data_IF_417800625854
#
_entry.id   IF_417800625854
#
_cell.length_a   1.000
_cell.length_b   1.000
_cell.length_c   1.000
_cell.angle_alpha   90.00
_cell.angle_beta   90.00
_cell.angle_gamma   90.00
#
_symmetry.space_group_name_H-M   'P 1'
#
loop_
_entity.id
_entity.type
_entity.pdbx_description
1 polymer ?
#
# COMPACT_ATOMS: atom_id res chain seq x y z
N UNK A 1 -46.06 9.88 -2.51
CA UNK A 1 -44.96 10.02 -1.35
C UNK A 1 -43.88 10.43 -1.76
N UNK A 2 -43.08 10.94 -0.96
CA UNK A 2 -41.97 11.85 -1.76
C UNK A 2 -40.66 11.15 -2.36
N UNK A 3 -39.68 11.53 -3.04
CA UNK A 3 -38.58 11.57 -3.23
C UNK A 3 -37.91 10.30 -2.90
N UNK A 4 -35.86 10.30 -3.76
CA UNK A 4 -35.59 11.45 -4.28
C UNK A 4 -34.86 10.80 -5.62
N UNK A 5 -34.59 11.64 -6.98
CA UNK A 5 -33.73 10.65 -7.62
C UNK A 5 -32.44 10.66 -7.43
N UNK A 6 -31.96 9.88 -7.60
CA UNK A 6 -30.30 8.91 -7.66
C UNK A 6 -30.05 9.72 -9.06
N UNK A 7 -29.46 11.16 -9.06
CA UNK A 7 -28.80 11.39 -9.67
C UNK A 7 -27.54 11.89 -8.96
N UNK A 8 -26.78 11.24 -8.70
CA UNK A 8 -25.29 11.49 -8.54
C UNK A 8 -24.85 12.29 -9.59
N UNK A 9 -24.12 13.45 -9.15
CA UNK A 9 -23.50 14.52 -10.26
C UNK A 9 -21.92 13.26 -10.18
N UNK A 10 -21.81 13.78 -11.83
CA UNK A 10 -20.40 12.66 -11.92
C UNK A 10 -19.32 13.85 -11.40
N UNK A 11 -18.83 14.06 -10.44
CA UNK A 11 -17.74 15.37 -9.80
C UNK A 11 -16.64 14.87 -9.99
N UNK A 12 -16.55 15.57 -11.35
CA UNK A 12 -15.00 15.19 -12.32
C UNK A 12 -14.70 16.07 -13.18
N UNK A 13 -15.01 17.16 -12.45
CA UNK A 13 -14.45 18.46 -13.58
C UNK A 13 -14.24 19.06 -12.77
N UNK A 14 -12.75 19.58 -13.38
CA UNK A 14 -11.97 20.73 -13.48
C UNK A 14 -10.82 20.99 -12.51
N UNK A 15 -10.97 21.26 -11.46
CA UNK A 15 -9.49 21.43 -10.46
C UNK A 15 -8.51 20.63 -10.41
N UNK A 16 -8.75 19.45 -10.66
CA UNK A 16 -7.99 18.22 -9.87
C UNK A 16 -7.19 18.04 -11.56
N UNK A 17 -7.72 18.31 -12.76
CA UNK A 17 -6.95 17.93 -13.69
C UNK A 17 -6.24 19.64 -14.02
N UNK A 18 -6.46 20.54 -13.69
CA UNK A 18 -5.44 21.49 -13.61
C UNK A 18 -4.26 21.40 -12.80
N UNK A 19 -4.23 20.63 -11.76
CA UNK A 19 -3.40 20.25 -10.73
C UNK A 19 -2.50 19.42 -11.35
N UNK A 20 -3.09 18.55 -12.04
CA UNK A 20 -2.62 17.34 -12.73
C UNK A 20 -1.32 17.32 -13.30
N UNK A 21 -2.14 18.95 -14.59
CA UNK A 21 -1.35 19.48 -15.75
C UNK A 21 -0.08 20.19 -15.25
N UNK A 22 -0.44 21.05 -14.44
CA UNK A 22 0.82 21.68 -13.74
C UNK A 22 2.03 21.11 -13.08
N UNK A 23 1.72 19.64 -12.31
CA UNK A 23 2.34 18.88 -11.81
C UNK A 23 3.63 17.90 -13.03
N UNK A 24 2.20 17.66 -14.12
CA UNK A 24 2.82 16.35 -15.16
C UNK A 24 4.13 17.37 -16.29
N UNK A 25 3.45 19.07 -16.15
CA UNK A 25 4.15 19.97 -17.09
C UNK A 25 5.88 20.41 -15.83
N UNK A 26 5.69 20.69 -14.52
CA UNK A 26 6.82 20.33 -14.10
C UNK A 26 7.84 19.18 -13.64
N UNK A 27 6.71 18.03 -13.75
CA UNK A 27 7.59 16.63 -13.96
C UNK A 27 8.53 16.36 -15.22
N UNK A 28 7.71 16.56 -16.71
CA UNK A 28 8.37 16.60 -17.92
C UNK A 28 9.24 17.35 -18.14
N UNK A 29 9.43 18.80 -17.60
CA UNK A 29 10.49 20.31 -17.51
C UNK A 29 11.61 19.69 -16.87
N UNK A 30 11.57 18.84 -15.57
CA UNK A 30 12.67 18.40 -14.91
C UNK A 30 13.18 16.83 -15.63
N UNK A 31 12.17 15.53 -15.74
CA UNK A 31 12.59 15.21 -16.71
C UNK A 31 13.72 14.57 -17.98
N UNK A 32 13.35 15.96 -19.22
CA UNK A 32 13.81 16.10 -20.54
C UNK A 32 15.07 17.04 -19.85
N UNK A 33 15.20 17.84 -19.11
CA UNK A 33 16.63 18.19 -18.53
C UNK A 33 17.43 17.35 -17.48
N UNK A 34 16.98 16.01 -17.71
CA UNK A 34 18.20 14.95 -16.91
C UNK A 34 18.28 14.24 -17.97
N UNK A 35 17.85 14.51 -19.80
CA UNK A 35 17.95 13.59 -20.55
C UNK A 35 19.18 14.45 -21.27
N UNK A 36 19.74 15.19 -21.51
CA UNK A 36 20.09 16.51 -21.91
C UNK A 36 22.10 16.61 -22.00
N UNK A 37 22.42 15.46 -21.49
CA UNK A 37 23.92 15.66 -21.97
C UNK A 37 24.37 14.01 -22.35
N UNK A 38 24.90 13.74 -22.90
CA UNK A 38 26.17 12.90 -23.43
C UNK A 38 26.89 12.80 -24.60
N UNK A 39 27.69 13.64 -24.68
CA UNK A 39 28.56 13.47 -26.06
C UNK A 39 29.96 13.45 -25.06
N UNK A 40 30.13 12.42 -24.99
CA UNK A 40 32.06 12.39 -24.26
C UNK A 40 32.13 12.39 -22.29
N UNK A 41 32.55 11.31 -22.22
CA UNK A 41 33.32 10.82 -20.94
C UNK A 41 32.14 10.22 -19.80
N UNK A 42 32.25 9.42 -19.37
CA UNK A 42 31.57 8.62 -18.30
C UNK A 42 31.96 9.19 -16.79
N UNK A 43 31.09 9.96 -16.18
CA UNK A 43 30.98 9.87 -14.94
C UNK A 43 29.87 10.15 -14.18
N UNK A 44 29.31 8.98 -13.31
CA UNK A 44 28.33 8.53 -12.66
C UNK A 44 28.29 9.77 -11.69
N UNK A 45 27.53 11.02 -12.06
CA UNK A 45 26.99 12.00 -11.45
C UNK A 45 25.75 11.72 -10.63
N UNK A 46 25.70 11.27 -9.39
CA UNK A 46 24.91 10.78 -8.07
C UNK A 46 24.08 12.73 -8.37
N UNK A 47 22.88 12.40 -9.28
CA UNK A 47 21.93 14.10 -9.30
C UNK A 47 20.91 14.31 -8.29
N UNK A 48 21.42 13.68 -7.12
CA UNK A 48 20.00 13.54 -6.03
C UNK A 48 20.71 15.07 -5.33
N UNK A 49 21.67 15.34 -5.10
CA UNK A 49 22.64 16.87 -4.55
C UNK A 49 22.79 17.99 -4.50
N UNK A 50 22.24 18.58 -5.76
CA UNK A 50 22.73 19.47 -6.70
C UNK A 50 21.70 21.08 -6.32
N UNK A 51 20.92 20.37 -6.49
CA UNK A 51 18.94 21.52 -6.33
C UNK A 51 18.14 21.14 -5.19
N UNK A 52 18.83 21.10 -3.73
CA UNK A 52 17.67 21.42 -2.87
C UNK A 52 18.29 22.68 -2.85
N UNK A 53 16.79 24.26 -3.01
CA UNK A 53 16.96 25.25 -2.37
C UNK A 53 17.10 25.54 -1.05
N UNK A 54 18.81 26.27 -0.84
CA UNK A 54 18.83 26.50 0.56
C UNK A 54 18.23 27.14 1.65
N UNK A 55 17.05 27.83 1.25
CA UNK A 55 16.08 27.97 2.41
C UNK A 55 14.64 27.85 1.62
N UNK A 56 13.58 27.36 2.60
CA UNK A 56 12.58 27.36 1.98
C UNK A 56 11.25 28.35 2.97
N UNK A 57 11.07 29.14 2.08
CA UNK A 57 10.06 30.40 2.75
C UNK A 57 9.02 29.95 3.60
N UNK A 58 9.35 30.30 5.34
CA UNK A 58 8.35 29.24 5.73
C UNK A 58 7.38 29.80 6.07
N UNK A 59 6.97 31.55 5.21
CA UNK A 59 5.67 31.83 5.17
C UNK A 59 5.17 31.61 3.68
N UNK A 60 5.51 31.51 2.91
CA UNK A 60 4.68 30.17 1.81
C UNK A 60 4.29 29.26 2.51
N UNK A 61 5.06 28.22 2.86
CA UNK A 61 5.05 27.08 3.86
C UNK A 61 3.30 27.43 4.38
N UNK A 62 3.45 28.02 5.63
CA UNK A 62 1.94 28.56 6.56
C UNK A 62 1.06 28.79 5.43
N UNK A 63 1.09 29.74 4.82
CA UNK A 63 -0.24 29.89 3.89
C UNK A 63 -0.87 28.82 2.93
N UNK A 64 0.37 27.71 2.59
CA UNK A 64 -0.33 26.92 2.01
C UNK A 64 -1.11 25.79 3.28
N UNK A 65 -0.53 25.25 4.41
CA UNK A 65 -1.17 24.86 5.05
C UNK A 65 -2.82 25.27 5.37
N UNK A 66 -2.60 26.88 6.20
CA UNK A 66 -3.97 27.60 6.49
C UNK A 66 -4.93 27.36 5.16
N UNK A 67 -4.63 27.24 4.14
CA UNK A 67 -5.14 27.32 2.85
C UNK A 67 -5.86 26.06 2.86
N UNK A 68 -5.16 25.11 2.88
CA UNK A 68 -5.84 23.46 2.97
C UNK A 68 -6.46 23.47 3.97
N UNK A 69 -6.30 24.07 5.48
CA UNK A 69 -7.02 23.23 6.41
C UNK A 69 -8.80 24.43 5.71
N UNK A 70 -8.38 25.42 5.31
CA UNK A 70 -9.62 26.17 5.09
C UNK A 70 -10.77 25.25 4.26
N UNK A 71 -10.41 24.82 3.36
CA UNK A 71 -10.78 24.09 2.04
C UNK A 71 -11.18 22.65 2.94
N UNK A 72 -10.54 21.91 3.69
CA UNK A 72 -10.79 20.71 4.49
C UNK A 72 -10.92 20.45 5.30
N UNK A 73 -10.95 21.55 6.43
CA UNK A 73 -11.66 21.33 7.78
C UNK A 73 -12.83 20.79 8.31
N UNK A 74 -13.77 20.70 7.41
CA UNK A 74 -15.37 20.62 7.12
C UNK A 74 -15.21 18.68 7.16
N UNK A 75 -14.36 18.59 6.08
CA UNK A 75 -14.07 17.10 5.80
C UNK A 75 -13.27 16.16 6.49
N UNK A 76 -12.38 16.80 7.73
CA UNK A 76 -11.50 15.96 8.22
C UNK A 76 -12.29 15.52 9.43
N UNK A 77 -12.44 14.09 9.71
CA UNK A 77 -13.28 13.42 11.18
C UNK A 77 -12.17 12.61 12.15
N UNK A 78 -11.91 13.40 12.88
CA UNK A 78 -11.07 12.38 13.62
C UNK A 78 -11.88 11.12 14.09
N UNK A 79 -10.77 9.65 13.85
CA UNK A 79 -11.44 8.65 14.00
C UNK A 79 -9.86 7.96 15.18
N UNK A 80 -10.28 8.12 16.38
CA UNK A 80 -8.95 7.96 17.55
C UNK A 80 -8.71 6.30 17.16
N UNK A 81 -9.69 5.37 16.95
CA UNK A 81 -9.79 3.85 16.78
C UNK A 81 -8.97 3.32 15.66
N UNK A 82 -8.33 4.10 14.54
CA UNK A 82 -7.19 3.91 13.39
C UNK A 82 -6.13 4.55 14.20
N UNK A 83 -5.74 5.14 15.07
CA UNK A 83 -4.63 5.68 15.25
C UNK A 83 -3.25 4.81 15.22
N UNK A 84 -3.43 3.66 15.89
CA UNK A 84 -2.78 2.37 15.59
C UNK A 84 -2.93 1.46 14.31
N UNK A 85 -3.70 1.47 13.97
CA UNK A 85 -3.72 0.85 12.87
C UNK A 85 -2.97 1.14 11.36
N UNK A 86 -2.96 2.59 11.51
CA UNK A 86 -2.22 3.10 10.14
C UNK A 86 -0.79 3.16 10.49
N UNK A 87 -0.34 2.48 10.70
CA UNK A 87 0.70 1.56 11.21
C UNK A 87 1.18 -0.04 11.03
N UNK A 88 1.82 -0.41 10.91
CA UNK A 88 2.68 -2.22 11.14
C UNK A 88 2.17 -2.63 12.20
N UNK A 89 2.28 -1.51 13.23
CA UNK A 89 2.52 -2.36 14.77
C UNK A 89 1.50 -3.65 15.15
N UNK A 90 0.32 -3.58 14.66
CA UNK A 90 -0.61 -4.35 15.29
C UNK A 90 -0.42 -5.72 14.25
N UNK A 91 0.13 -5.53 13.20
CA UNK A 91 0.37 -6.49 11.91
C UNK A 91 1.27 -7.33 12.45
N UNK A 92 2.62 -7.18 12.99
CA UNK A 92 3.46 -7.61 13.67
C UNK A 92 3.34 -9.41 14.46
N UNK A 93 2.03 -9.53 15.18
CA UNK A 93 1.51 -10.57 15.81
C UNK A 93 0.78 -11.69 14.61
N UNK A 94 -0.15 -11.17 13.96
CA UNK A 94 -1.02 -11.98 13.06
C UNK A 94 -0.03 -12.55 11.88
N UNK A 95 -0.86 -13.39 12.13
CA UNK A 95 -0.85 -14.61 11.18
C UNK A 95 -0.61 -14.15 9.65
N UNK A 96 0.53 -14.52 8.81
CA UNK A 96 0.48 -14.44 7.48
C UNK A 96 1.48 -13.25 6.98
N UNK A 97 0.60 -12.06 7.85
CA UNK A 97 1.33 -10.51 8.32
C UNK A 97 2.23 -10.59 8.75
N UNK A 98 2.74 -11.12 10.21
CA UNK A 98 3.62 -10.84 10.41
C UNK A 98 4.90 -11.63 9.45
N UNK A 99 5.02 -12.05 8.79
CA UNK A 99 5.96 -13.04 7.49
C UNK A 99 7.02 -11.89 7.75
N UNK A 100 6.81 -10.56 7.28
CA UNK A 100 7.76 -9.84 7.27
C UNK A 100 7.20 -8.27 7.58
N UNK A 101 8.23 -7.82 8.67
CA UNK A 101 7.86 -6.91 9.21
C UNK A 101 7.88 -5.06 7.94
N UNK A 102 6.54 -4.98 7.49
CA UNK A 102 6.80 -3.83 6.40
C UNK A 102 6.86 -2.46 6.61
N UNK A 103 8.21 -1.64 7.06
CA UNK A 103 7.52 -0.29 7.60
C UNK A 103 7.13 0.63 7.47
N UNK A 104 6.59 0.75 6.40
CA UNK A 104 5.47 1.50 5.26
C UNK A 104 4.40 1.15 5.35
N UNK A 105 3.65 -0.26 5.88
CA UNK A 105 2.82 -0.57 6.16
C UNK A 105 1.82 -0.25 7.12
N UNK A 106 0.44 -0.15 6.50
CA UNK A 106 -0.87 -0.64 7.71
C UNK A 106 -1.31 -1.48 8.04
N UNK A 107 -1.84 -1.74 9.15
CA UNK A 107 -2.29 -2.98 9.35
C UNK A 107 -3.85 -3.66 9.31
N UNK A 108 -4.07 -4.69 9.15
CA UNK A 108 -5.43 -4.80 8.36
C UNK A 108 -6.74 -4.61 9.14
N UNK A 109 -6.36 -4.01 10.29
CA UNK A 109 -7.62 -3.21 10.80
C UNK A 109 -8.17 -2.12 10.30
N UNK A 110 -7.14 -1.57 9.26
CA UNK A 110 -7.62 -0.49 8.65
C UNK A 110 -8.69 -1.06 7.70
N UNK A 111 -7.91 -1.85 6.95
CA UNK A 111 -8.77 -2.44 5.68
C UNK A 111 -9.80 -2.61 6.36
N UNK A 112 -10.19 -3.59 7.06
CA UNK A 112 -11.68 -4.33 7.12
C UNK A 112 -12.47 -3.24 7.83
N UNK A 113 -12.38 -2.16 8.57
CA UNK A 113 -12.55 -1.54 9.04
C UNK A 113 -13.63 -0.39 7.38
N UNK A 114 -12.55 -0.01 6.29
CA UNK A 114 -13.43 0.83 5.17
C UNK A 114 -13.65 -0.22 4.10
N UNK A 115 -13.72 -1.63 4.37
CA UNK A 115 -14.52 -2.83 3.69
C UNK A 115 -15.56 -2.81 4.39
N UNK A 116 -15.93 -2.78 5.64
CA UNK A 116 -17.31 -3.31 6.41
C UNK A 116 -18.01 -1.73 6.33
N UNK A 117 -17.06 -0.84 6.13
CA UNK A 117 -17.97 0.91 6.04
C UNK A 117 -18.43 1.18 5.29
N UNK A 118 -17.60 0.64 3.97
CA UNK A 118 -18.59 1.08 2.48
C UNK A 118 -19.33 -0.62 2.02
N UNK A 119 -20.14 -1.28 2.97
CA UNK A 119 -20.22 -2.56 2.81
C UNK A 119 -20.31 -3.31 1.55
N UNK A 120 -19.11 -3.31 1.25
CA UNK A 120 -18.27 -4.27 -0.24
C UNK A 120 -19.07 -5.85 0.11
N UNK A 121 -19.28 -6.25 -1.36
CA UNK A 121 -20.29 -7.35 -1.43
C UNK A 121 -18.95 -8.16 -2.09
N UNK A 122 -19.12 -9.51 -1.89
CA UNK A 122 -18.80 -10.81 -2.36
C UNK A 122 -18.78 -10.13 -4.24
N UNK A 123 -17.65 -10.28 -5.08
CA UNK A 123 -17.18 -10.15 -6.84
C UNK A 123 -17.19 -8.82 -6.93
N UNK A 124 -17.39 -7.49 -5.67
CA UNK A 124 -16.81 -6.89 -6.28
C UNK A 124 -15.30 -6.40 -6.09
N UNK A 125 -14.30 -5.37 -6.86
CA UNK A 125 -13.13 -5.68 -7.41
C UNK A 125 -12.84 -4.15 -6.05
N UNK A 126 -11.54 -4.68 -5.54
CA UNK A 126 -10.59 -4.01 -4.71
C UNK A 126 -9.35 -3.36 -5.74
N UNK A 127 -9.08 -2.17 -5.72
CA UNK A 127 -7.55 -1.82 -6.29
C UNK A 127 -6.80 -1.13 -5.27
N UNK A 128 -5.63 -1.45 -5.36
CA UNK A 128 -4.29 -0.74 -4.48
C UNK A 128 -3.49 -0.29 -5.24
N UNK A 129 -3.18 0.69 -5.93
CA UNK A 129 -2.28 1.22 -6.67
C UNK A 129 -0.90 1.16 -6.10
N UNK A 130 -0.42 0.40 -4.96
CA UNK A 130 0.48 0.89 -3.72
C UNK A 130 0.95 -0.09 -2.79
N UNK A 131 0.38 -1.33 -3.46
CA UNK A 131 -0.25 -2.22 -2.50
C UNK A 131 0.76 -2.80 -1.60
N UNK A 132 1.85 -2.45 -1.34
CA UNK A 132 3.10 -2.28 -0.30
C UNK A 132 3.39 -4.37 -0.22
N UNK A 133 3.31 -4.53 0.75
CA UNK A 133 3.31 -6.01 1.66
C UNK A 133 2.15 -6.87 1.11
N UNK A 134 0.98 -6.32 0.74
CA UNK A 134 -0.02 -7.07 -0.13
C UNK A 134 -0.90 -6.87 1.46
N UNK A 135 -1.19 -6.09 2.30
CA UNK A 135 -2.38 -5.81 3.75
C UNK A 135 -3.60 -6.11 3.06
N UNK A 136 -4.27 -5.36 2.02
CA UNK A 136 -5.10 -4.74 1.40
C UNK A 136 -5.41 -6.26 0.88
N UNK A 137 -4.71 -6.69 -0.37
CA UNK A 137 -5.33 -7.74 -0.74
C UNK A 137 -5.28 -9.45 -0.23
N UNK A 138 -4.88 -9.32 1.06
CA UNK A 138 -5.03 -10.34 1.61
C UNK A 138 -5.96 -9.90 2.39
N UNK A 139 -6.37 -9.06 2.77
CA UNK A 139 -7.85 -8.50 3.73
C UNK A 139 -9.53 -8.96 2.69
N UNK A 140 -8.92 -8.47 1.30
CA UNK A 140 -10.21 -8.77 0.33
C UNK A 140 -10.41 -10.12 -0.20
N UNK A 141 -9.46 -10.80 0.03
CA UNK A 141 -8.75 -12.31 -0.41
C UNK A 141 -10.05 -13.16 0.91
N UNK A 142 -9.56 -12.80 2.27
CA UNK A 142 -10.50 -13.32 3.23
C UNK A 142 -11.82 -13.37 3.54
N UNK A 143 -12.16 -12.27 2.75
CA UNK A 143 -13.75 -11.90 2.19
C UNK A 143 -14.27 -11.89 1.16
N UNK A 144 -13.94 -12.72 0.29
CA UNK A 144 -13.92 -13.68 -1.00
C UNK A 144 -14.44 -11.89 -1.59
N UNK A 145 -13.53 -10.68 -1.94
CA UNK A 145 -13.71 -9.83 -2.73
C UNK A 145 -12.33 -10.39 -3.90
N UNK A 146 -12.58 -9.58 -5.15
CA UNK A 146 -11.66 -9.68 -5.98
C UNK A 146 -10.99 -8.35 -6.08
N UNK A 147 -9.65 -8.79 -5.75
CA UNK A 147 -8.81 -7.54 -5.87
C UNK A 147 -7.57 -7.49 -6.52
N UNK A 148 -7.17 -6.31 -7.26
CA UNK A 148 -5.91 -6.44 -7.38
C UNK A 148 -5.21 -5.02 -7.16
N UNK A 149 -3.67 -5.42 -6.97
CA UNK A 149 -2.09 -3.65 -6.69
C UNK A 149 -0.93 -4.11 -8.13
N UNK A 150 -1.00 -2.78 -7.46
CA UNK A 150 -0.07 -2.48 -8.21
C UNK A 150 1.14 -1.98 -7.47
N UNK A 151 2.70 -2.02 -7.44
CA UNK A 151 3.62 -1.76 -6.60
C UNK A 151 5.15 -0.88 -7.28
N UNK A 152 5.62 -0.41 -7.58
CA UNK A 152 7.23 -0.18 -8.89
C UNK A 152 8.17 -0.94 -8.06
N UNK A 153 8.22 -1.84 -6.65
CA UNK A 153 9.32 -2.48 -5.63
C UNK A 153 8.67 -4.16 -5.93
N UNK A 154 9.89 -4.34 -6.69
CA UNK A 154 9.43 -5.99 -6.88
C UNK A 154 9.80 -6.88 -5.99
N UNK A 155 10.22 -6.20 -4.66
CA UNK A 155 10.00 -6.66 -2.99
C UNK A 155 8.23 -6.76 -2.65
N UNK A 156 7.78 -5.89 -2.78
CA UNK A 156 6.70 -5.57 -2.21
C UNK A 156 5.57 -6.12 -3.22
N UNK A 157 5.77 -6.37 -4.33
CA UNK A 157 5.68 -7.89 -5.38
C UNK A 157 4.95 -8.91 -4.97
N UNK A 158 6.56 -9.35 -4.66
CA UNK A 158 6.60 -10.76 -4.31
C UNK A 158 6.10 -10.97 -2.96
N UNK A 159 6.19 -10.05 -1.91
CA UNK A 159 5.60 -10.14 -0.33
C UNK A 159 3.94 -10.32 -0.78
N UNK A 160 3.50 -9.30 -1.67
CA UNK A 160 1.91 -9.43 -1.57
C UNK A 160 1.80 -10.93 -2.30
N UNK A 161 2.16 -11.07 -3.71
CA UNK A 161 2.03 -12.78 -4.23
C UNK A 161 2.20 -13.92 -3.17
N UNK A 162 3.18 -14.03 -2.68
CA UNK A 162 3.59 -14.76 -1.52
C UNK A 162 2.45 -14.71 0.02
N UNK A 163 1.92 -13.74 0.09
CA UNK A 163 1.07 -13.74 1.36
C UNK A 163 -0.32 -14.14 0.70
N UNK A 164 -0.74 -13.54 -0.19
CA UNK A 164 -2.09 -14.10 -1.41
C UNK A 164 -2.33 -14.79 -1.66
N UNK A 165 -0.98 -15.88 -2.13
CA UNK A 165 -0.91 -17.43 -2.63
C UNK A 165 -1.98 -18.32 -1.63
N UNK A 166 -2.79 -18.50 -2.33
CA UNK A 166 -4.14 -19.74 -1.64
C UNK A 166 -3.22 -21.21 -1.53
N UNK A 167 -3.14 -21.41 -0.46
CA UNK A 167 -2.53 -22.85 -0.14
C UNK A 167 -3.92 -23.77 0.02
N UNK A 168 -3.60 -24.68 -0.76
CA UNK A 168 -4.30 -26.25 0.00
C UNK A 168 -3.91 -26.90 1.22
N UNK A 169 -4.64 -26.74 2.14
CA UNK A 169 -4.17 -27.15 3.68
C UNK A 169 -4.18 -28.92 3.72
N UNK A 170 -4.78 -29.79 2.77
CA UNK A 170 -4.98 -31.49 2.68
C UNK A 170 -3.57 -31.38 2.01
N UNK A 171 -2.68 -30.80 1.12
CA UNK A 171 -1.68 -31.02 0.62
C UNK A 171 -0.83 -30.57 1.49
N UNK A 172 -0.65 -29.55 2.31
CA UNK A 172 0.33 -29.08 3.39
C UNK A 172 -0.24 -30.48 4.78
N UNK A 173 -0.99 -30.87 4.98
CA UNK A 173 -1.19 -31.91 6.01
C UNK A 173 -0.02 -33.27 5.51
N UNK A 174 -0.49 -33.29 4.17
CA UNK A 174 -0.09 -34.98 3.80
C UNK A 174 1.69 -34.18 3.66
N UNK A 175 1.89 -33.10 3.43
CA UNK A 175 3.80 -33.01 3.20
C UNK A 175 4.06 -33.10 4.99
N UNK A 176 3.78 -32.09 5.83
CA UNK A 176 4.29 -32.48 6.46
C UNK A 176 4.03 -34.07 7.33
N UNK A 177 3.01 -34.59 7.11
CA UNK A 177 3.12 -36.02 7.44
C UNK A 177 4.30 -36.92 6.85
N UNK A 178 4.48 -36.62 5.47
CA UNK A 178 5.54 -36.95 5.00
C UNK A 178 7.11 -37.11 5.31
N UNK A 179 7.33 -35.69 5.72
CA UNK A 179 8.66 -35.28 6.42
C UNK A 179 8.51 -35.04 7.79
N UNK A 180 7.58 -35.63 8.39
CA UNK A 180 7.38 -36.65 9.79
C UNK A 180 7.93 -37.60 9.66
N UNK A 181 7.54 -38.50 9.30
CA UNK A 181 7.92 -40.17 8.51
C UNK A 181 9.01 -40.06 8.54
N UNK A 182 9.74 -39.58 7.61
CA UNK A 182 11.26 -39.33 7.00
C UNK A 182 12.33 -38.53 8.63
N UNK A 183 11.61 -38.04 8.78
CA UNK A 183 12.26 -37.46 9.88
C UNK A 183 12.75 -38.44 11.14
N UNK A 184 11.59 -39.28 11.70
CA UNK A 184 11.38 -40.29 12.31
C UNK A 184 12.84 -41.40 12.26
N UNK A 185 12.64 -41.80 10.39
CA UNK A 185 13.19 -42.57 9.88
C UNK A 185 14.64 -42.32 10.00
N UNK A 186 15.12 -40.86 9.78
CA UNK A 186 16.34 -40.42 10.16
C UNK A 186 16.82 -40.09 11.00
N UNK A 187 16.19 -40.40 12.36
CA UNK A 187 16.87 -39.73 13.69
C UNK A 187 16.91 -40.56 14.90
N UNK A 188 16.91 -42.14 14.85
CA UNK A 188 17.28 -43.13 15.38
C UNK A 188 18.59 -42.47 16.25
N UNK A 189 18.61 -41.08 16.41
CA UNK A 189 19.59 -40.76 17.75
C UNK A 189 18.78 -39.63 18.46
N UNK A 190 18.57 -39.84 19.49
CA UNK A 190 17.42 -38.96 20.51
C UNK A 190 17.85 -37.50 20.48
N UNK A 191 17.04 -36.62 20.26
CA UNK A 191 17.52 -34.56 20.95
C UNK A 191 15.70 -34.71 21.01
N UNK A 192 16.24 -34.70 22.37
CA UNK A 192 15.15 -33.88 23.20
C UNK A 192 14.82 -32.43 22.79
N UNK A 193 13.67 -32.30 21.89
CA UNK A 193 13.04 -31.05 21.74
C UNK A 193 13.03 -30.21 23.19
N UNK A 194 13.56 -29.38 23.09
CA UNK A 194 13.32 -28.23 24.73
C UNK A 194 11.73 -28.02 24.66
#
# INVERSE_FOLDING_TARGET
MKSADNNLPLLLEEPQMVLLEKSETLFEKHRNNLFKKNNGNNTIVNSYSENVPASYDINALVNVEIKLLSIYKSKIKNNFFLSRAVTFQLSKILPVHSWFQYTQGFSPQIVNYYLNSWNCKPNEIFLDPFVGSGTSLLQCQSKGLKSHGWDISPLSIFLSKVKTTSVDLNKVEKLLKQLFVKYKESNDYSLSIP
#
